data_IF_602633144956
#
_entry.id   IF_602633144956
#
_cell.length_a   1.000
_cell.length_b   1.000
_cell.length_c   1.000
_cell.angle_alpha   90.00
_cell.angle_beta   90.00
_cell.angle_gamma   90.00
#
_symmetry.space_group_name_H-M   'P 1'
#
loop_
_entity.id
_entity.type
_entity.pdbx_description
1 polymer ?
#
# COMPACT_ATOMS: atom_id res chain seq x y z
N UNK A 1 3.31 -1.61 -13.83
CA UNK A 1 4.84 -0.68 -12.80
C UNK A 1 3.69 -0.98 -12.10
N UNK A 2 4.47 -1.78 -10.88
CA UNK A 2 4.11 -1.99 -9.50
C UNK A 2 5.58 -1.65 -8.59
N UNK A 3 5.07 -1.40 -7.35
CA UNK A 3 6.02 -0.97 -6.16
C UNK A 3 5.94 -2.44 -5.23
N UNK A 4 7.44 -3.29 -4.63
CA UNK A 4 7.51 -3.90 -3.72
C UNK A 4 7.76 -3.31 -2.42
N UNK A 5 7.40 -4.02 -1.60
CA UNK A 5 8.16 -3.85 -0.11
C UNK A 5 8.21 -4.78 0.61
N UNK A 6 9.56 -5.20 0.58
CA UNK A 6 9.50 -6.26 2.04
C UNK A 6 9.57 -5.80 3.10
N UNK A 7 8.74 -6.19 4.08
CA UNK A 7 8.30 -5.29 5.47
C UNK A 7 8.07 -6.35 6.08
N UNK A 8 9.22 -6.86 7.44
CA UNK A 8 9.20 -8.07 8.23
C UNK A 8 9.74 -7.03 9.99
N UNK A 9 9.03 -7.33 10.94
CA UNK A 9 9.45 -7.25 11.81
C UNK A 9 9.03 -5.65 12.40
N UNK A 10 8.42 -4.87 11.81
CA UNK A 10 8.44 -3.32 11.30
C UNK A 10 9.61 -2.20 11.02
N UNK A 11 10.65 -3.10 10.49
CA UNK A 11 11.36 -2.57 9.02
C UNK A 11 10.83 -3.06 7.93
N UNK A 12 11.47 -2.22 6.86
CA UNK A 12 11.70 -2.47 5.78
C UNK A 12 12.67 -2.59 5.31
N UNK A 13 13.39 -4.22 4.43
CA UNK A 13 14.16 -4.62 4.65
C UNK A 13 14.69 -4.05 2.63
N UNK A 14 13.67 -4.32 1.81
CA UNK A 14 14.36 -3.91 0.53
C UNK A 14 12.53 -3.04 -0.44
N UNK A 15 13.22 -2.46 -1.20
CA UNK A 15 11.95 -2.05 -2.07
C UNK A 15 12.16 -1.90 -3.46
N UNK A 16 11.50 -2.42 -4.60
CA UNK A 16 12.24 -2.38 -5.85
C UNK A 16 10.69 -1.55 -6.75
N UNK A 17 11.25 -1.41 -7.56
CA UNK A 17 9.66 -1.44 -9.14
C UNK A 17 9.96 -2.35 -9.88
N UNK A 18 8.95 -3.14 -10.45
CA UNK A 18 8.44 -4.29 -11.09
C UNK A 18 8.11 -4.00 -11.78
N UNK A 19 8.00 -4.46 -13.15
CA UNK A 19 7.03 -4.14 -14.41
C UNK A 19 5.89 -5.57 -14.65
N UNK A 20 6.13 -6.38 -13.79
CA UNK A 20 5.37 -7.03 -13.75
C UNK A 20 4.99 -8.33 -11.98
N UNK A 21 3.88 -8.84 -11.51
CA UNK A 21 3.51 -9.03 -10.32
C UNK A 21 3.85 -10.85 -9.69
N UNK A 22 4.34 -11.49 -11.13
CA UNK A 22 4.82 -12.55 -11.06
C UNK A 22 6.72 -12.93 -10.82
N UNK A 23 7.46 -11.42 -10.73
CA UNK A 23 8.76 -11.17 -10.64
C UNK A 23 9.15 -11.84 -9.31
N UNK A 24 8.23 -11.60 -8.38
CA UNK A 24 8.43 -11.56 -7.09
C UNK A 24 7.69 -12.05 -6.17
N UNK A 25 7.57 -13.23 -5.24
CA UNK A 25 6.64 -13.60 -4.36
C UNK A 25 6.20 -12.78 -3.61
N UNK A 26 5.19 -12.30 -3.08
CA UNK A 26 4.41 -11.25 -2.39
C UNK A 26 3.57 -11.89 -1.68
N UNK A 27 2.98 -11.60 -0.52
CA UNK A 27 1.65 -12.22 0.55
C UNK A 27 0.98 -11.12 0.32
N UNK A 28 0.92 -10.40 -0.34
CA UNK A 28 -0.25 -8.99 -0.60
C UNK A 28 -0.30 -8.50 -1.60
N UNK A 29 -1.15 -8.12 -2.56
CA UNK A 29 -1.21 -7.36 -3.50
C UNK A 29 -2.30 -6.39 -3.29
N UNK A 30 -1.68 -4.89 -3.27
CA UNK A 30 -2.93 -3.78 -3.08
C UNK A 30 -2.45 -3.17 -4.74
N UNK A 31 -3.76 -2.89 -5.31
CA UNK A 31 -4.24 -2.49 -6.89
C UNK A 31 -5.34 -1.19 -7.05
N UNK A 32 -5.53 -0.84 -7.53
CA UNK A 32 -6.41 0.32 -8.22
C UNK A 32 -6.39 1.56 -9.32
N UNK A 33 -7.16 1.62 -9.08
CA UNK A 33 -6.90 3.14 -10.31
C UNK A 33 -6.02 4.28 -9.27
N UNK A 34 -4.88 4.94 -10.54
CA UNK A 34 -4.23 6.29 -10.07
C UNK A 34 -4.69 6.96 -9.36
N UNK A 35 -5.95 7.37 -9.60
CA UNK A 35 -6.69 8.81 -8.43
C UNK A 35 -6.79 8.04 -7.06
N UNK A 36 -7.10 6.92 -6.97
CA UNK A 36 -7.55 6.27 -5.74
C UNK A 36 -6.03 5.50 -4.77
N UNK A 37 -5.27 5.76 -5.72
CA UNK A 37 -3.77 5.17 -5.15
C UNK A 37 -3.04 6.58 -4.33
N UNK A 38 -3.38 7.96 -5.10
CA UNK A 38 -3.13 9.38 -4.89
C UNK A 38 -3.47 9.73 -3.54
N UNK A 39 -5.35 9.23 -3.05
CA UNK A 39 -5.99 9.53 -2.29
C UNK A 39 -4.67 8.51 -0.79
N UNK A 40 -4.87 7.46 -1.35
CA UNK A 40 -4.00 6.62 0.31
C UNK A 40 -2.76 7.40 0.58
N UNK A 41 -1.85 7.34 -0.77
CA UNK A 41 -0.38 7.63 -0.27
C UNK A 41 -0.37 9.32 0.28
N UNK A 42 -1.34 10.02 0.27
CA UNK A 42 -2.29 11.35 0.74
C UNK A 42 -2.20 11.51 1.94
N UNK A 43 -2.80 10.23 2.34
CA UNK A 43 -3.47 9.53 3.59
C UNK A 43 -5.12 10.36 4.04
N UNK A 44 -5.34 10.67 2.60
CA UNK A 44 -6.99 10.82 2.49
C UNK A 44 -7.91 10.32 2.40
N UNK A 45 -8.80 10.03 3.29
CA UNK A 45 -9.57 9.15 3.90
C UNK A 45 -9.55 8.11 4.67
N UNK A 46 -8.53 8.00 5.02
CA UNK A 46 -7.75 6.64 5.67
C UNK A 46 -7.97 5.35 4.97
N UNK A 47 -6.66 4.94 5.50
CA UNK A 47 -6.06 3.41 5.00
C UNK A 47 -7.04 2.37 5.36
N UNK A 48 -7.53 2.32 6.31
CA UNK A 48 -8.63 1.49 7.10
C UNK A 48 -10.43 1.83 6.07
N UNK A 49 -10.59 2.54 6.13
CA UNK A 49 -11.71 2.87 5.48
C UNK A 49 -11.31 2.68 3.54
N UNK A 50 -10.64 2.82 3.09
CA UNK A 50 -10.45 2.82 1.69
C UNK A 50 -9.72 0.86 1.50
N UNK A 51 -9.69 0.28 2.58
CA UNK A 51 -9.55 -1.42 2.52
C UNK A 51 -10.69 -1.69 2.82
N UNK A 52 -11.80 -1.49 3.90
CA UNK A 52 -13.20 -1.81 4.09
C UNK A 52 -14.13 -1.61 2.84
N UNK A 53 -13.58 -0.11 2.41
CA UNK A 53 -14.55 0.40 1.55
C UNK A 53 -14.76 -0.60 0.37
N UNK A 54 -13.68 -1.10 -0.37
CA UNK A 54 -13.19 -1.75 -1.60
C UNK A 54 -12.43 -0.68 -2.60
N UNK A 55 -12.28 0.33 -2.05
CA UNK A 55 -11.62 1.37 -3.35
C UNK A 55 -10.55 0.99 -3.65
N UNK A 56 -9.29 0.44 -3.06
CA UNK A 56 -8.22 -0.22 -3.54
C UNK A 56 -8.80 -2.19 -3.51
N UNK A 57 -8.30 -2.69 -4.36
CA UNK A 57 -8.63 -4.06 -4.96
C UNK A 57 -7.30 -5.05 -4.01
N UNK A 58 -7.55 -5.20 -3.14
CA UNK A 58 -6.68 -6.33 -1.88
C UNK A 58 -6.36 -7.83 -2.41
N UNK A 59 -5.57 -8.23 -2.98
CA UNK A 59 -5.51 -9.92 -2.86
C UNK A 59 -4.34 -10.30 -1.89
N UNK A 60 -4.32 -11.45 -1.25
CA UNK A 60 -4.05 -11.93 -0.33
C UNK A 60 -4.99 -12.28 1.36
N UNK A 61 -4.30 -11.90 2.10
CA UNK A 61 -4.72 -12.22 3.26
C UNK A 61 -5.50 -11.05 3.72
N UNK A 62 -6.11 -10.60 3.67
CA UNK A 62 -7.27 -8.95 4.43
C UNK A 62 -7.44 -9.24 5.86
N UNK A 63 -7.54 -10.30 6.38
CA UNK A 63 -7.91 -10.34 7.87
C UNK A 63 -6.34 -10.18 8.48
N UNK A 64 -5.25 -10.26 8.37
CA UNK A 64 -4.02 -10.20 8.33
C UNK A 64 -4.15 -8.85 8.45
N UNK A 65 -4.39 -8.18 7.16
CA UNK A 65 -3.79 -6.53 6.94
C UNK A 65 -4.42 -6.22 8.22
N UNK A 66 -5.92 -6.35 8.35
CA UNK A 66 -6.90 -5.88 9.43
C UNK A 66 -6.53 -5.83 10.96
N UNK A 67 -5.46 -7.38 11.25
CA UNK A 67 -4.78 -7.70 12.12
C UNK A 67 -3.65 -6.51 12.85
N UNK A 68 -3.01 -6.36 11.38
CA UNK A 68 -1.96 -5.17 11.41
C UNK A 68 -2.32 -4.07 10.90
N UNK A 69 -3.59 -3.64 11.40
CA UNK A 69 -3.82 -2.04 11.42
C UNK A 69 -3.35 -0.84 11.86
N UNK A 70 -2.22 -0.82 12.49
CA UNK A 70 -1.56 -0.28 12.96
C UNK A 70 -0.38 0.25 11.92
N UNK A 71 -0.10 -0.93 11.68
CA UNK A 71 1.08 -1.14 10.71
C UNK A 71 1.11 0.10 9.08
N UNK A 72 -0.26 -0.59 8.61
CA UNK A 72 -1.11 -0.03 7.34
C UNK A 72 -1.26 1.66 7.32
N UNK A 73 -1.64 2.09 8.90
CA UNK A 73 -1.76 3.49 8.98
C UNK A 73 -0.36 4.47 8.92
N UNK A 74 0.85 3.32 9.71
CA UNK A 74 2.08 3.77 9.52
C UNK A 74 2.59 4.15 8.40
N UNK A 75 2.61 3.05 7.34
CA UNK A 75 2.89 3.16 6.32
C UNK A 75 2.36 4.60 5.42
N UNK A 76 0.76 4.34 5.28
CA UNK A 76 0.03 5.59 5.00
C UNK A 76 0.66 7.01 5.61
N UNK A 77 0.56 6.92 6.79
CA UNK A 77 1.08 8.55 7.53
C UNK A 77 2.80 8.47 7.04
N UNK A 78 3.41 7.69 6.80
CA UNK A 78 4.63 7.42 6.35
C UNK A 78 4.76 8.08 4.82
N UNK A 79 3.97 7.58 3.98
CA UNK A 79 3.50 8.05 2.90
C UNK A 79 3.09 9.81 2.72
N UNK A 80 2.33 10.03 3.25
CA UNK A 80 1.76 11.03 3.37
C UNK A 80 2.70 12.11 4.46
N UNK A 81 3.95 12.01 4.57
CA UNK A 81 4.94 13.06 5.25
C UNK A 81 5.48 13.51 4.01
N UNK A 82 5.76 12.79 3.10
CA UNK A 82 6.55 13.34 2.15
C UNK A 82 5.81 14.26 0.75
N UNK A 83 6.86 14.98 1.31
CA UNK A 83 6.50 16.19 -0.07
C UNK A 83 6.23 15.54 -1.71
N UNK A 84 5.10 15.11 -1.75
CA UNK A 84 4.88 14.47 -3.01
C UNK A 84 4.64 15.32 -4.19
N UNK A 85 4.91 14.73 -5.74
CA UNK A 85 4.36 15.38 -7.00
C UNK A 85 4.07 14.63 -7.32
N UNK A 86 2.42 14.92 -8.04
CA UNK A 86 1.96 13.80 -8.22
C UNK A 86 1.69 14.25 -10.26
N UNK A 87 2.66 13.39 -11.10
CA UNK A 87 2.43 13.66 -12.50
C UNK A 87 1.71 12.61 -13.32
N UNK A 88 0.89 13.95 -13.88
CA UNK A 88 -0.70 12.82 -14.67
C UNK A 88 -0.24 13.08 -16.23
#
# INVERSE_FOLDING_TARGET
MYSSLDVHDGGCREVAILDGLDEREHGFVITGEYDKWKKLVEGEGGVINVLVSGELAVDGDVQRILRYTEAAVDLADTSASLDSRFVV
#
